data_IF_448702585327
#
_entry.id   IF_448702585327
#
_cell.length_a   1.000
_cell.length_b   1.000
_cell.length_c   1.000
_cell.angle_alpha   90.00
_cell.angle_beta   90.00
_cell.angle_gamma   90.00
#
_symmetry.space_group_name_H-M   'P 1'
#
loop_
_entity.id
_entity.type
_entity.pdbx_description
1 polymer ?
#
# COMPACT_ATOMS: atom_id res chain seq x y z
N UNK A 1 -13.31 13.86 20.00
CA UNK A 1 -12.75 13.21 19.47
C UNK A 1 -11.30 12.11 19.09
N UNK A 2 -10.49 11.90 20.19
CA UNK A 2 -9.69 11.41 20.28
C UNK A 2 -10.16 10.15 20.13
N UNK A 3 -11.07 9.55 21.35
CA UNK A 3 -12.12 7.91 21.35
C UNK A 3 -12.47 7.52 20.06
N UNK A 4 -12.61 8.68 18.97
CA UNK A 4 -13.80 8.42 17.85
C UNK A 4 -12.43 7.77 16.72
N UNK A 5 -11.75 8.53 16.72
CA UNK A 5 -9.94 8.12 16.11
C UNK A 5 -9.71 6.95 16.23
N UNK A 6 -9.74 6.25 17.01
CA UNK A 6 -9.43 5.39 18.46
C UNK A 6 -10.28 4.01 17.12
N UNK A 7 -11.48 4.59 17.02
CA UNK A 7 -12.50 3.38 16.83
C UNK A 7 -12.23 3.80 15.71
N UNK A 8 -12.07 4.43 14.52
CA UNK A 8 -12.04 4.60 13.20
C UNK A 8 -10.66 3.76 13.10
N UNK A 9 -9.73 3.75 13.60
CA UNK A 9 -8.43 3.14 13.09
C UNK A 9 -8.50 1.93 13.42
N UNK A 10 -9.35 1.31 14.44
CA UNK A 10 -9.56 -0.59 14.75
C UNK A 10 -10.34 -0.79 14.09
N UNK A 11 -11.26 -0.37 13.49
CA UNK A 11 -12.43 -0.91 12.49
C UNK A 11 -11.55 -0.73 10.73
N UNK A 12 -10.41 0.81 10.59
CA UNK A 12 -9.96 0.02 9.75
C UNK A 12 -9.28 -0.92 9.13
N UNK A 13 -8.36 -0.77 10.50
CA UNK A 13 -7.10 -1.86 10.51
C UNK A 13 -7.81 -3.73 10.70
N UNK A 14 -9.01 -3.61 10.87
CA UNK A 14 -10.19 -4.67 11.34
C UNK A 14 -10.55 -5.31 9.59
N UNK A 15 -10.95 -3.96 8.83
CA UNK A 15 -11.45 -4.31 7.33
C UNK A 15 -10.59 -4.72 6.57
N UNK A 16 -9.04 -3.78 6.74
CA UNK A 16 -7.91 -4.20 5.78
C UNK A 16 -8.05 -6.21 6.25
N UNK A 17 -7.23 -6.18 7.19
CA UNK A 17 -7.31 -7.86 7.57
C UNK A 17 -8.43 -8.54 6.58
N UNK A 18 -9.69 -8.57 6.91
CA UNK A 18 -10.82 -9.32 6.02
C UNK A 18 -10.76 -9.05 4.48
N UNK A 19 -9.99 -7.89 3.75
CA UNK A 19 -9.86 -7.65 2.38
C UNK A 19 -9.31 -8.55 2.01
N UNK A 20 -8.04 -8.26 3.32
CA UNK A 20 -6.84 -9.52 2.19
C UNK A 20 -6.90 -11.20 2.35
N UNK A 21 -7.52 -11.38 4.10
CA UNK A 21 -7.89 -12.72 3.79
C UNK A 21 -8.97 -13.01 2.82
N UNK A 22 -9.97 -12.29 2.48
CA UNK A 22 -10.94 -12.69 0.95
C UNK A 22 -10.30 -13.26 0.09
N UNK A 23 -9.12 -11.87 -0.18
CA UNK A 23 -8.54 -12.17 -2.00
C UNK A 23 -7.75 -13.39 -2.08
N UNK A 24 -6.89 -13.41 -0.44
CA UNK A 24 -6.14 -14.62 -0.87
C UNK A 24 -6.90 -15.97 -0.79
N UNK A 25 -8.41 -16.07 -0.55
CA UNK A 25 -8.68 -17.07 -0.34
C UNK A 25 -9.66 -17.30 -1.64
N UNK A 26 -10.19 -16.13 -2.65
CA UNK A 26 -10.92 -16.03 -3.62
C UNK A 26 -9.77 -16.39 -4.88
N UNK A 27 -8.77 -15.87 -4.90
CA UNK A 27 -7.49 -15.75 -5.85
C UNK A 27 -6.81 -16.92 -5.68
N UNK A 28 -6.31 -17.91 -7.41
CA UNK A 28 -5.49 -18.29 -7.22
C UNK A 28 -4.03 -18.19 -6.80
N UNK A 29 -3.28 -18.78 -6.76
CA UNK A 29 -1.54 -18.44 -6.99
C UNK A 29 -0.67 -17.14 -8.16
N UNK A 30 -1.51 -18.17 -9.19
CA UNK A 30 -0.86 -17.01 -10.18
C UNK A 30 -1.57 -15.58 -10.17
N UNK A 31 -2.71 -15.63 -10.01
CA UNK A 31 -3.85 -14.11 -9.87
C UNK A 31 -3.42 -13.41 -8.84
N UNK A 32 -2.28 -14.08 -7.55
CA UNK A 32 -2.35 -12.87 -6.33
C UNK A 32 -1.98 -11.58 -6.58
N UNK A 33 -0.29 -11.85 -7.52
CA UNK A 33 -0.28 -10.30 -8.07
C UNK A 33 -1.11 -9.03 -8.42
N UNK A 34 -1.91 -9.86 -9.62
CA UNK A 34 -3.22 -9.23 -9.94
C UNK A 34 -3.36 -8.85 -9.00
N UNK A 35 -4.28 -9.74 -7.96
CA UNK A 35 -5.15 -8.86 -6.79
C UNK A 35 -5.05 -7.55 -6.01
N UNK A 36 -3.43 -8.17 -5.21
CA UNK A 36 -2.17 -7.16 -4.89
C UNK A 36 -2.51 -5.72 -5.45
N UNK A 37 -1.78 -5.82 -6.94
CA UNK A 37 -2.43 -4.80 -7.58
C UNK A 37 -3.48 -3.71 -7.73
N UNK A 38 -4.68 -4.35 -7.82
CA UNK A 38 -5.72 -4.13 -7.56
C UNK A 38 -6.21 -3.31 -6.16
N UNK A 39 -6.06 -4.51 -5.23
CA UNK A 39 -6.00 -3.65 -4.17
C UNK A 39 -5.00 -2.77 -3.81
N UNK A 40 -4.41 -2.47 -4.30
CA UNK A 40 -3.02 -1.29 -3.72
C UNK A 40 -3.76 0.15 -4.67
N UNK A 41 -4.24 -0.25 -5.79
CA UNK A 41 -4.65 0.73 -6.87
C UNK A 41 -6.08 1.63 -6.10
N UNK A 42 -6.89 0.58 -5.60
CA UNK A 42 -7.84 0.86 -4.62
C UNK A 42 -7.73 1.84 -3.62
N UNK A 43 -6.75 1.58 -3.03
CA UNK A 43 -6.05 2.00 -1.81
C UNK A 43 -5.46 3.78 -2.34
N UNK A 44 -4.48 3.57 -2.97
CA UNK A 44 -4.62 5.21 -4.30
C UNK A 44 -5.85 5.91 -4.55
N UNK A 45 -6.15 5.26 -5.02
CA UNK A 45 -7.73 6.34 -5.70
C UNK A 45 -8.74 6.87 -4.15
N UNK A 46 -8.40 5.60 -3.02
CA UNK A 46 -9.65 5.94 -1.78
C UNK A 46 -9.08 7.38 -0.93
N UNK A 47 -7.85 6.95 -1.03
CA UNK A 47 -6.52 8.11 -0.75
C UNK A 47 -6.68 9.32 -0.84
N UNK A 48 -7.02 9.77 -2.35
CA UNK A 48 -7.16 10.54 -3.17
C UNK A 48 -8.43 10.91 -2.79
N UNK A 49 -9.37 10.44 -2.73
CA UNK A 49 -10.74 11.17 -2.50
C UNK A 49 -10.88 11.35 -1.13
N UNK A 50 -10.51 10.54 0.18
CA UNK A 50 -10.14 11.15 1.32
C UNK A 50 -10.02 11.83 1.40
N UNK A 51 -8.40 12.62 1.05
CA UNK A 51 -7.63 13.58 0.69
C UNK A 51 -7.85 14.45 0.26
N UNK A 52 -7.13 14.43 -1.61
CA UNK A 52 -8.05 15.93 -1.82
C UNK A 52 -9.41 16.41 -2.11
N UNK A 53 -10.25 15.22 -2.45
CA UNK A 53 -11.64 15.36 -2.32
C UNK A 53 -12.23 15.93 -0.64
N UNK A 54 -11.89 15.76 0.33
CA UNK A 54 -12.70 16.44 1.39
C UNK A 54 -12.06 17.24 1.50
N UNK A 55 -10.90 17.97 1.04
CA UNK A 55 -10.18 19.20 1.12
C UNK A 55 -10.93 20.29 -0.08
N UNK A 56 -11.39 19.95 -1.18
CA UNK A 56 -12.03 20.53 -2.08
C UNK A 56 -13.60 20.45 -1.56
N UNK A 57 -14.41 19.70 -0.98
CA UNK A 57 -15.30 19.57 -0.32
C UNK A 57 -15.74 20.67 0.70
N UNK A 58 -14.22 20.93 1.47
CA UNK A 58 -14.26 21.65 2.54
C UNK A 58 -14.55 23.05 1.87
N UNK A 59 -13.99 23.79 0.71
CA UNK A 59 -14.51 24.80 0.46
C UNK A 59 -15.95 25.28 0.49
N UNK A 60 -16.93 24.22 -0.03
CA UNK A 60 -18.23 24.58 -0.63
C UNK A 60 -18.86 24.19 1.22
N UNK A 61 -18.23 23.29 1.88
CA UNK A 61 -19.43 22.70 3.37
C UNK A 61 -18.62 22.77 4.76
N UNK A 62 -19.13 23.06 5.64
CA UNK A 62 -18.24 23.14 6.50
C UNK A 62 -17.92 21.67 7.31
N UNK A 63 -16.67 21.40 8.02
CA UNK A 63 -15.94 20.04 8.52
C UNK A 63 -17.32 18.77 8.57
N UNK A 64 -18.33 19.67 9.55
CA UNK A 64 -19.34 18.13 9.68
C UNK A 64 -19.85 17.69 8.48
N UNK A 65 -20.25 18.36 7.38
CA UNK A 65 -21.01 17.69 6.47
C UNK A 65 -19.74 17.19 5.61
N UNK A 66 -18.60 17.39 5.28
CA UNK A 66 -17.50 16.95 4.78
C UNK A 66 -17.85 15.47 5.54
N UNK A 67 -17.75 15.18 6.39
CA UNK A 67 -17.26 14.01 7.01
C UNK A 67 -18.77 13.10 6.72
N UNK A 68 -19.43 13.89 7.05
CA UNK A 68 -21.14 12.91 6.82
C UNK A 68 -20.87 12.57 5.78
N UNK A 69 -20.56 13.29 4.36
CA UNK A 69 -20.62 12.38 3.07
C UNK A 69 -19.70 11.44 2.89
N UNK A 70 -18.03 11.81 3.67
CA UNK A 70 -17.57 10.55 3.17
C UNK A 70 -17.67 9.64 4.14
N UNK A 71 -18.17 9.20 5.45
CA UNK A 71 -19.16 8.59 6.06
C UNK A 71 -20.00 7.64 5.50
N UNK A 72 -20.89 8.59 4.62
CA UNK A 72 -22.40 8.07 3.31
C UNK A 72 -21.76 7.19 2.78
N UNK A 73 -20.77 7.48 1.54
CA UNK A 73 -19.79 6.76 1.04
C UNK A 73 -19.14 5.68 1.54
N UNK A 74 -18.65 5.90 2.71
CA UNK A 74 -17.93 4.48 3.20
C UNK A 74 -19.34 3.30 3.57
N UNK A 75 -20.44 4.14 4.15
CA UNK A 75 -21.19 3.15 4.42
C UNK A 75 -22.42 2.22 3.35
N UNK A 76 -22.31 3.17 2.16
CA UNK A 76 -23.01 2.30 0.59
C UNK A 76 -21.60 1.53 0.08
N UNK A 77 -20.35 1.74 0.16
CA UNK A 77 -19.34 1.03 -0.20
C UNK A 77 -19.51 -0.42 0.85
N UNK A 78 -19.39 0.10 1.71
CA UNK A 78 -19.67 -1.19 2.71
C UNK A 78 -21.03 -2.01 2.28
N UNK A 79 -22.08 -1.67 2.19
CA UNK A 79 -23.34 -2.29 2.14
C UNK A 79 -22.98 -3.13 0.47
N UNK A 80 -22.02 -2.63 -0.61
CA UNK A 80 -21.88 -3.43 -1.48
C UNK A 80 -21.35 -4.72 -1.32
N UNK A 81 -20.61 -5.16 -0.41
CA UNK A 81 -20.01 -6.33 0.67
C UNK A 81 -21.46 -6.95 0.05
N UNK A 82 -22.30 -7.16 0.52
CA UNK A 82 -23.73 -8.16 0.66
C UNK A 82 -23.85 -8.97 -0.85
N UNK A 83 -23.51 -8.06 -1.68
CA UNK A 83 -23.00 -8.76 -3.22
C UNK A 83 -22.27 -9.22 -3.54
N UNK A 84 -21.06 -9.34 -3.02
CA UNK A 84 -20.30 -10.11 -3.06
C UNK A 84 -20.33 -11.61 -3.02
N UNK A 85 -20.06 -12.35 -3.88
CA UNK A 85 -20.04 -14.06 -4.47
C UNK A 85 -19.27 -14.67 -2.57
N UNK A 86 -19.94 -14.81 -1.72
CA UNK A 86 -19.37 -15.82 -0.80
C UNK A 86 -19.34 -17.24 -1.25
N UNK A 87 -17.50 -17.88 -1.43
CA UNK A 87 -17.79 -19.14 -1.53
C UNK A 87 -18.56 -19.83 0.12
N UNK A 88 -19.08 -20.69 0.23
CA UNK A 88 -19.71 -20.97 1.43
C UNK A 88 -18.82 -22.11 1.68
N UNK A 89 -17.97 -23.32 0.80
CA UNK A 89 -17.38 -24.08 0.96
C UNK A 89 -16.29 -23.90 1.32
N UNK A 90 -15.62 -22.81 1.64
CA UNK A 90 -14.36 -22.24 2.39
C UNK A 90 -14.45 -21.83 3.57
N UNK A 91 -16.14 -21.34 4.15
CA UNK A 91 -16.50 -20.75 5.42
C UNK A 91 -16.70 -21.91 6.21
N UNK A 92 -16.73 -23.26 6.01
CA UNK A 92 -17.45 -24.65 6.59
C UNK A 92 -16.27 -25.11 6.87
N UNK A 93 -14.98 -24.93 6.18
CA UNK A 93 -13.90 -25.93 7.05
C UNK A 93 -13.13 -25.36 8.66
N UNK A 94 -13.25 -24.06 8.34
CA UNK A 94 -12.33 -23.64 9.44
C UNK A 94 -13.50 -22.75 10.80
N UNK A 95 -14.87 -23.46 10.74
CA UNK A 95 -15.72 -22.98 11.83
C UNK A 95 -15.40 -23.32 13.41
N UNK A 96 -14.66 -24.50 13.54
CA UNK A 96 -14.68 -24.87 15.02
C UNK A 96 -13.26 -24.25 15.20
N UNK A 97 -12.63 -23.68 14.93
CA UNK A 97 -11.42 -22.79 15.27
C UNK A 97 -11.71 -21.64 15.88
N UNK A 98 -11.70 -21.60 17.51
CA UNK A 98 -12.08 -20.25 17.91
C UNK A 98 -11.32 -19.68 18.65
N UNK A 99 -9.66 -20.42 18.16
CA UNK A 99 -8.23 -20.15 18.99
C UNK A 99 -7.55 -18.78 17.59
N UNK A 100 -8.05 -17.09 17.98
CA UNK A 100 -7.14 -16.34 17.56
C UNK A 100 -6.01 -16.46 17.79
N UNK A 101 -5.35 -17.06 18.66
CA UNK A 101 -3.67 -17.13 18.74
C UNK A 101 -3.01 -18.69 17.35
N UNK A 102 -3.38 -19.23 17.14
CA UNK A 102 -3.67 -20.36 16.73
C UNK A 102 -2.75 -19.65 15.28
N UNK A 103 -3.32 -19.09 14.27
CA UNK A 103 -2.83 -18.92 13.14
C UNK A 103 -0.88 -18.45 13.15
N UNK A 104 -0.97 -17.66 14.86
CA UNK A 104 0.62 -17.47 15.21
C UNK A 104 1.32 -18.19 15.46
N UNK A 105 1.12 -19.20 16.32
CA UNK A 105 1.60 -20.51 16.66
C UNK A 105 1.59 -20.89 15.53
N UNK A 106 0.94 -21.68 14.54
CA UNK A 106 1.10 -22.13 13.53
C UNK A 106 2.39 -21.30 12.17
N UNK A 107 2.75 -20.08 12.24
CA UNK A 107 3.60 -19.66 11.40
C UNK A 107 4.79 -19.48 12.17
N UNK A 108 4.58 -19.07 13.57
CA UNK A 108 5.94 -19.59 14.86
C UNK A 108 6.58 -21.09 14.13
N UNK A 109 5.69 -21.62 14.46
CA UNK A 109 5.84 -23.57 14.87
C UNK A 109 6.22 -24.11 13.04
N UNK A 110 5.88 -23.59 12.42
CA UNK A 110 5.92 -24.27 10.85
C UNK A 110 7.32 -24.66 10.46
N UNK A 111 7.99 -22.94 10.67
CA UNK A 111 9.24 -23.31 10.08
C UNK A 111 10.28 -22.68 11.12
N UNK A 112 11.46 -23.39 11.08
CA UNK A 112 12.53 -22.98 12.25
C UNK A 112 13.14 -21.75 12.38
N UNK A 113 12.76 -21.49 13.89
CA UNK A 113 13.25 -20.33 14.47
C UNK A 113 13.87 -19.19 13.69
N UNK A 114 14.85 -19.37 12.82
CA UNK A 114 16.04 -18.94 11.83
C UNK A 114 15.22 -18.33 10.97
N UNK A 115 14.43 -19.50 10.36
CA UNK A 115 13.97 -19.07 8.91
C UNK A 115 12.46 -17.69 9.07
N UNK A 116 11.91 -18.08 10.74
CA UNK A 116 11.06 -17.05 11.12
C UNK A 116 11.46 -15.67 11.34
N UNK A 117 12.36 -15.67 11.69
CA UNK A 117 13.38 -14.51 12.11
C UNK A 117 13.31 -13.96 10.81
N UNK A 118 14.62 -14.27 9.93
CA UNK A 118 14.64 -13.94 8.79
C UNK A 118 13.48 -13.42 7.81
N UNK A 119 12.45 -14.20 7.87
CA UNK A 119 11.02 -13.29 7.38
C UNK A 119 10.69 -12.37 8.03
N UNK A 120 10.70 -12.33 9.36
CA UNK A 120 10.44 -10.86 10.15
C UNK A 120 11.29 -9.56 9.50
N UNK A 121 12.83 -10.21 9.70
CA UNK A 121 13.62 -8.87 9.41
C UNK A 121 13.45 -8.69 8.22
N UNK A 122 13.57 -9.50 7.26
CA UNK A 122 12.81 -8.84 5.55
C UNK A 122 11.88 -8.19 5.37
N UNK A 123 10.86 -8.19 6.02
CA UNK A 123 9.00 -7.79 5.95
C UNK A 123 9.80 -6.33 6.81
N UNK A 124 10.13 -6.20 7.78
CA UNK A 124 11.04 -5.04 8.46
C UNK A 124 11.59 -4.08 7.52
N UNK A 125 12.59 -4.57 6.87
CA UNK A 125 13.47 -4.08 5.82
C UNK A 125 13.12 -3.50 4.96
N UNK A 126 12.46 -4.42 4.19
CA UNK A 126 11.91 -4.02 3.24
C UNK A 126 10.95 -2.73 2.40
N UNK A 127 10.16 -2.43 4.04
CA UNK A 127 9.25 -1.14 3.81
C UNK A 127 10.19 -0.61 4.81
N UNK A 128 11.11 -0.54 5.69
CA UNK A 128 12.20 0.39 6.26
C UNK A 128 12.37 1.65 5.40
N UNK A 129 12.86 1.66 4.63
CA UNK A 129 13.28 2.61 3.48
C UNK A 129 12.43 3.29 2.93
N UNK A 130 11.54 2.40 2.23
CA UNK A 130 10.05 3.57 2.11
C UNK A 130 9.74 4.34 2.61
N UNK A 131 9.48 3.94 3.93
CA UNK A 131 8.99 5.01 5.00
C UNK A 131 9.98 5.85 5.66
N UNK A 132 11.00 5.99 5.95
CA UNK A 132 12.10 6.81 6.20
C UNK A 132 12.08 8.09 5.25
N UNK A 133 12.24 7.57 3.63
CA UNK A 133 12.16 8.10 2.54
C UNK A 133 10.65 9.16 2.56
N UNK A 134 10.21 8.53 2.29
CA UNK A 134 8.51 9.40 2.21
C UNK A 134 8.47 10.13 3.63
N UNK A 135 9.19 10.19 4.54
CA UNK A 135 8.97 11.19 5.73
C UNK A 135 9.94 12.19 5.71
N UNK A 136 11.05 12.00 5.25
CA UNK A 136 12.23 13.15 4.63
C UNK A 136 12.24 13.08 3.58
N UNK A 137 11.10 13.26 2.83
CA UNK A 137 10.99 13.50 1.45
C UNK A 137 10.70 15.24 0.83
N UNK A 138 9.30 15.53 2.24
CA UNK A 138 9.20 16.96 1.97
C UNK A 138 9.81 17.59 2.39
N UNK A 139 10.66 17.85 3.83
CA UNK A 139 11.64 18.12 4.55
C UNK A 139 13.32 18.66 3.45
N UNK A 140 13.10 17.54 2.79
CA UNK A 140 14.75 17.45 1.91
C UNK A 140 13.95 18.53 0.57
N UNK A 141 12.65 18.21 -0.11
CA UNK A 141 12.86 19.20 -1.16
C UNK A 141 12.80 20.69 -0.95
N UNK A 142 12.26 20.99 0.40
CA UNK A 142 11.81 22.00 1.14
C UNK A 142 13.71 23.17 1.06
N UNK A 143 14.30 22.30 1.70
CA UNK A 143 15.94 22.37 2.12
C UNK A 143 16.41 22.81 1.35
N UNK A 144 16.28 21.62 -0.35
CA UNK A 144 16.90 22.48 -1.46
C UNK A 144 16.50 24.17 -2.17
N UNK A 145 15.20 24.22 -1.88
CA UNK A 145 14.45 25.30 -2.27
C UNK A 145 13.48 25.50 -3.32
N UNK A 146 12.80 24.30 -3.42
CA UNK A 146 11.32 24.37 -3.74
C UNK A 146 9.93 24.66 -3.35
N UNK A 147 9.80 25.51 -3.45
CA UNK A 147 8.43 25.97 -3.85
C UNK A 147 7.16 24.37 -3.00
N UNK A 148 6.40 24.87 -2.02
CA UNK A 148 5.31 24.10 -1.98
C UNK A 148 4.67 23.68 -3.08
N UNK A 149 3.80 24.99 -3.75
CA UNK A 149 3.54 24.31 -4.96
C UNK A 149 4.00 23.28 -6.14
N UNK A 150 5.32 23.55 -6.18
CA UNK A 150 6.37 22.78 -6.86
C UNK A 150 6.17 21.16 -6.35
N UNK A 151 6.40 21.34 -5.30
CA UNK A 151 6.36 19.72 -4.01
C UNK A 151 5.23 19.07 -4.46
N UNK A 152 4.12 20.22 -4.43
CA UNK A 152 2.50 19.79 -4.26
C UNK A 152 1.90 19.06 -5.84
N UNK A 153 2.43 19.61 -6.89
CA UNK A 153 2.34 19.76 -8.30
C UNK A 153 2.76 18.05 -8.64
N UNK A 154 4.08 17.91 -8.63
CA UNK A 154 5.07 16.56 -8.28
C UNK A 154 4.86 15.71 -7.88
N UNK A 155 4.17 15.92 -6.22
CA UNK A 155 4.77 14.44 -5.53
C UNK A 155 3.16 14.03 -5.39
N UNK A 156 1.69 15.14 -5.61
CA UNK A 156 0.41 14.75 -5.74
C UNK A 156 -0.06 14.50 -6.90
N UNK A 157 0.31 14.76 -7.85
CA UNK A 157 -0.37 14.74 -9.10
C UNK A 157 0.33 13.17 -9.82
N UNK A 158 1.35 13.87 -10.35
CA UNK A 158 2.54 13.40 -11.16
C UNK A 158 2.66 12.08 -10.13
N UNK A 159 3.46 12.10 -9.23
CA UNK A 159 4.04 10.99 -8.40
C UNK A 159 2.67 9.96 -8.11
N UNK A 160 1.43 10.35 -7.85
CA UNK A 160 0.62 9.53 -7.63
C UNK A 160 0.29 8.61 -9.03
N UNK A 161 0.45 9.20 -9.97
CA UNK A 161 0.39 8.42 -11.63
C UNK A 161 1.72 7.40 -11.48
N UNK A 162 2.97 8.02 -11.24
CA UNK A 162 3.60 6.93 -11.41
C UNK A 162 3.76 5.58 -10.50
N UNK A 163 3.32 5.82 -9.10
CA UNK A 163 2.77 4.90 -8.40
C UNK A 163 2.04 3.86 -9.01
N UNK A 164 1.00 4.44 -9.21
CA UNK A 164 -0.14 3.58 -10.17
C UNK A 164 0.58 2.69 -11.23
N UNK A 165 1.27 3.48 -11.98
CA UNK A 165 1.75 2.39 -12.54
C UNK A 165 2.58 1.61 -12.82
N UNK A 166 3.34 2.05 -11.53
CA UNK A 166 4.46 1.17 -10.65
C UNK A 166 3.82 -0.16 -10.04
N UNK A 167 2.83 0.11 -9.73
CA UNK A 167 1.64 -1.08 -9.14
C UNK A 167 1.45 -2.15 -9.88
N UNK A 168 0.97 -2.04 -11.12
CA UNK A 168 -0.11 -2.69 -12.16
C UNK A 168 1.63 -3.31 -12.87
N UNK A 169 2.94 -2.37 -13.32
CA UNK A 169 3.87 -3.53 -13.66
C UNK A 169 4.73 -4.24 -12.94
N UNK A 170 4.43 -3.85 -11.39
CA UNK A 170 4.78 -4.87 -10.08
C UNK A 170 3.79 -5.92 -9.95
N UNK A 171 2.40 -6.29 -10.47
CA UNK A 171 1.57 -7.25 -10.33
C UNK A 171 2.13 -7.90 -11.33
N UNK A 172 2.07 -7.16 -12.99
CA UNK A 172 2.54 -8.27 -13.76
C UNK A 172 3.88 -9.11 -13.58
N UNK A 173 4.83 -8.13 -13.07
CA UNK A 173 6.37 -8.95 -13.25
C UNK A 173 6.16 -9.62 -12.11
N UNK A 174 5.34 -9.91 -10.95
CA UNK A 174 4.68 -11.49 -10.54
C UNK A 174 3.83 -12.14 -10.67
N UNK A 175 3.12 -12.08 -11.78
CA UNK A 175 2.79 -12.92 -12.64
C UNK A 175 3.68 -13.63 -13.65
N UNK A 176 4.86 -12.80 -14.12
CA UNK A 176 5.76 -13.04 -14.84
C UNK A 176 6.78 -14.01 -15.19
N UNK A 177 7.67 -13.57 -13.69
CA UNK A 177 8.95 -13.93 -13.29
C UNK A 177 8.85 -14.62 -11.82
N UNK A 178 7.48 -14.49 -10.99
CA UNK A 178 7.19 -14.60 -9.62
C UNK A 178 7.87 -13.95 -8.61
N UNK A 179 7.45 -14.20 -8.00
CA UNK A 179 7.11 -13.13 -6.38
C UNK A 179 8.54 -12.73 -5.75
N UNK A 180 9.53 -13.92 -5.90
CA UNK A 180 10.81 -13.29 -5.55
C UNK A 180 11.48 -12.89 -6.41
N UNK A 181 11.59 -13.21 -7.61
CA UNK A 181 12.39 -12.23 -8.91
C UNK A 181 11.95 -10.70 -8.99
N UNK A 182 10.40 -10.77 -8.45
CA UNK A 182 9.79 -9.46 -8.43
C UNK A 182 10.10 -8.67 -7.35
N UNK A 183 10.35 -8.90 -6.00
CA UNK A 183 10.73 -8.25 -4.49
C UNK A 183 12.35 -8.12 -5.34
N UNK A 184 13.06 -8.96 -5.70
CA UNK A 184 14.75 -8.38 -6.19
C UNK A 184 14.62 -7.18 -6.99
N UNK A 185 14.22 -7.60 -8.17
CA UNK A 185 13.78 -6.41 -9.27
C UNK A 185 13.11 -4.97 -8.67
N UNK A 186 11.97 -5.00 -7.89
CA UNK A 186 11.82 -3.92 -7.54
C UNK A 186 12.57 -3.33 -6.42
N UNK A 187 12.92 -4.25 -5.55
CA UNK A 187 14.28 -3.51 -4.25
C UNK A 187 15.57 -3.00 -5.05
N UNK A 188 15.75 -3.17 -6.11
CA UNK A 188 16.89 -2.86 -7.10
C UNK A 188 16.38 -1.47 -7.91
N UNK A 189 15.23 -1.27 -8.45
CA UNK A 189 15.07 -0.29 -8.38
C UNK A 189 14.87 1.02 -7.54
N UNK A 190 14.01 0.21 -6.46
CA UNK A 190 14.54 0.89 -4.45
C UNK A 190 15.10 1.49 -4.54
N UNK A 191 16.66 1.29 -5.05
CA UNK A 191 17.89 1.62 -4.84
C UNK A 191 18.71 2.50 -5.57
N UNK A 192 17.89 2.38 -6.98
CA UNK A 192 18.40 3.10 -8.01
C UNK A 192 17.54 4.76 -8.08
N UNK A 193 16.24 4.50 -7.24
CA UNK A 193 15.54 5.62 -7.59
C UNK A 193 16.34 6.62 -5.89
N UNK A 194 16.44 5.86 -4.82
CA UNK A 194 17.64 6.66 -3.58
C UNK A 194 18.52 7.03 -4.23
N UNK A 195 19.08 6.87 -5.15
CA UNK A 195 20.65 7.65 -5.78
C UNK A 195 19.95 8.99 -6.49
N UNK A 196 18.63 8.85 -7.08
CA UNK A 196 17.88 10.20 -7.42
C UNK A 196 17.71 11.28 -6.47
N UNK A 197 17.53 11.13 -5.53
CA UNK A 197 18.28 12.34 -4.14
C UNK A 197 19.33 12.25 -3.92
N UNK A 198 20.26 11.87 -4.31
CA UNK A 198 21.91 12.47 -4.34
C UNK A 198 22.05 13.56 -5.35
N UNK A 199 21.55 12.62 -6.72
CA UNK A 199 21.52 13.31 -7.93
C UNK A 199 20.60 14.91 -7.76
N UNK A 200 19.92 15.14 -7.14
CA UNK A 200 18.51 16.14 -7.51
C UNK A 200 19.60 16.93 -6.36
N UNK A 201 20.04 16.66 -5.18
CA UNK A 201 21.15 17.31 -4.13
C UNK A 201 22.01 17.70 -4.83
N UNK A 202 23.06 16.90 -5.45
CA UNK A 202 23.97 17.77 -6.48
C UNK A 202 23.47 18.87 -7.55
N UNK A 203 22.53 18.90 -8.22
CA UNK A 203 22.01 19.51 -9.24
C UNK A 203 21.14 21.01 -8.72
N UNK A 204 20.55 20.62 -7.53
CA UNK A 204 19.64 21.88 -6.88
C UNK A 204 18.75 21.92 -7.39
N UNK A 205 17.99 23.11 -7.32
CA UNK A 205 15.99 23.20 -7.39
C UNK A 205 16.16 23.48 -8.88
N UNK A 206 15.96 22.50 -9.20
CA UNK A 206 15.85 22.10 -10.89
C UNK A 206 14.71 21.37 -10.98
N UNK A 207 13.72 21.53 -11.15
CA UNK A 207 12.15 21.35 -11.62
C UNK A 207 12.16 20.03 -12.30
N UNK A 208 12.87 20.01 -13.53
CA UNK A 208 13.08 18.34 -13.90
C UNK A 208 13.62 17.31 -13.43
N UNK A 209 14.35 17.47 -12.60
CA UNK A 209 15.06 16.74 -11.50
C UNK A 209 14.61 16.16 -10.22
N UNK A 210 13.27 17.16 -10.17
CA UNK A 210 12.85 17.14 -8.83
C UNK A 210 11.66 15.94 -9.26
N UNK A 211 10.92 16.17 -10.60
CA UNK A 211 10.24 15.74 -11.67
C UNK A 211 10.48 14.17 -11.35
N UNK A 212 11.88 13.55 -12.49
CA UNK A 212 12.64 12.56 -11.90
C UNK A 212 12.77 11.61 -11.13
N UNK A 213 13.04 12.36 -9.69
CA UNK A 213 13.29 11.62 -8.20
C UNK A 213 11.90 11.74 -8.18
N UNK A 214 10.84 12.03 -7.73
CA UNK A 214 9.51 11.93 -7.56
C UNK A 214 8.88 10.67 -8.59
N UNK A 215 9.28 11.01 -10.01
CA UNK A 215 8.67 9.48 -10.97
C UNK A 215 9.66 8.11 -10.14
N UNK A 216 10.88 7.97 -10.00
CA UNK A 216 11.61 7.48 -9.69
C UNK A 216 11.21 6.37 -8.40
N UNK A 217 11.19 7.20 -7.38
CA UNK A 217 10.72 6.89 -5.92
C UNK A 217 8.88 6.12 -6.01
N UNK A 218 8.18 6.89 -6.46
CA UNK A 218 6.53 7.08 -6.69
C UNK A 218 6.45 5.06 -7.43
N UNK A 219 7.52 4.95 -8.63
CA UNK A 219 7.37 4.08 -9.67
C UNK A 219 7.58 3.00 -8.91
N UNK A 220 8.98 2.93 -8.13
CA UNK A 220 9.51 1.85 -7.49
C UNK A 220 9.01 1.43 -6.53
N UNK A 221 8.23 2.65 -5.54
CA UNK A 221 7.62 1.99 -4.54
C UNK A 221 6.33 1.41 -4.70
N UNK A 222 5.68 1.71 -5.92
CA UNK A 222 4.63 1.07 -6.43
C UNK A 222 4.78 -0.47 -7.25
N UNK A 223 5.81 -0.64 -7.81
CA UNK A 223 6.21 -1.78 -8.18
C UNK A 223 6.73 -3.06 -7.00
N UNK A 224 6.99 -2.42 -6.16
CA UNK A 224 7.44 -3.23 -4.93
C UNK A 224 6.26 -3.33 -3.50
N UNK A 225 5.47 -2.39 -4.30
CA UNK A 225 4.47 -2.39 -2.90
C UNK A 225 3.22 -3.78 -3.35
N UNK A 226 3.15 -3.86 -4.68
CA UNK A 226 2.71 -5.22 -5.55
C UNK A 226 3.29 -6.21 -4.94
N UNK A 227 5.00 -6.51 -5.58
CA UNK A 227 5.59 -7.73 -5.24
C UNK A 227 5.31 -8.10 -3.62
N UNK A 228 5.49 -7.00 -2.77
CA UNK A 228 5.65 -7.34 -1.28
C UNK A 228 4.24 -7.82 -0.93
N UNK A 229 2.74 -7.53 -1.70
CA UNK A 229 1.67 -7.82 -0.57
C UNK A 229 1.60 -9.24 -1.21
N UNK A 230 2.09 -9.73 -2.60
CA UNK A 230 1.80 -10.85 -2.90
C UNK A 230 2.73 -11.58 -2.67
N UNK A 231 3.87 -11.53 -1.68
CA UNK A 231 4.78 -12.00 -1.33
C UNK A 231 4.04 -12.52 0.14
N UNK A 232 3.66 -11.65 1.13
CA UNK A 232 2.87 -11.71 2.35
C UNK A 232 1.69 -12.63 2.29
N UNK A 233 0.60 -12.38 0.86
CA UNK A 233 -0.51 -13.37 0.96
C UNK A 233 0.40 -14.77 0.42
N UNK A 234 1.44 -15.25 0.08
CA UNK A 234 2.17 -16.26 0.03
C UNK A 234 2.45 -16.94 1.38
N UNK A 235 2.94 -16.13 2.06
CA UNK A 235 3.21 -16.89 3.50
C UNK A 235 1.81 -17.10 4.59
N UNK A 236 0.74 -16.86 3.52
CA UNK A 236 -0.77 -17.18 4.81
C UNK A 236 -1.15 -18.46 4.16
N UNK A 237 -1.23 -19.64 4.74
CA UNK A 237 -1.91 -20.68 4.46
C UNK A 237 -3.39 -20.57 3.83
N UNK A 238 -3.54 -21.19 2.81
CA UNK A 238 -4.46 -21.51 2.59
C UNK A 238 -5.43 -22.95 3.26
#
# INVERSE_FOLDING_TARGET
>A
TAFFALLVSFFSASQDIVIDSYRIEILDDSSQGAGAAVTQFGYRIGGILAGAGSLYLKYYFAWNTVFMIVGFIIFFLGLSILFLPINKDHLSKNRNEKNLLKPFYEFLFRHSAIKVFLILIFIFSFKFGDVIAGVMANPFYVKIGFSNIEIANASKVFGVLMTIFGVFLGGYLVKKVGIISALIISGFFQVLSNLLYVLLNLVGPEISYLYLTIAGENFSGGLGSAAFVAYLSALCNK
#
